data_IF_715076916083
#
_entry.id   IF_715076916083
#
_cell.length_a   1.000
_cell.length_b   1.000
_cell.length_c   1.000
_cell.angle_alpha   90.00
_cell.angle_beta   90.00
_cell.angle_gamma   90.00
#
_symmetry.space_group_name_H-M   'P 1'
#
loop_
_entity.id
_entity.type
_entity.pdbx_description
1 polymer ?
#
# COMPACT_ATOMS: atom_id res chain seq x y z
N UNK A 1 -12.13 -1.09 -35.62
CA UNK A 1 -12.65 -0.33 -34.93
C UNK A 1 -12.34 0.59 -34.69
N UNK A 2 -12.42 2.53 -35.17
CA UNK A 2 -11.30 2.87 -34.85
C UNK A 2 -12.16 3.29 -33.42
N UNK A 3 -11.08 3.62 -32.83
CA UNK A 3 -11.42 4.40 -31.03
C UNK A 3 -11.61 5.95 -31.82
N UNK A 4 -12.64 6.82 -31.16
CA UNK A 4 -12.52 8.29 -30.67
C UNK A 4 -11.86 8.61 -29.67
N UNK A 5 -10.69 9.45 -29.94
CA UNK A 5 -9.48 9.08 -28.77
C UNK A 5 -10.58 11.05 -27.44
N UNK A 6 -11.31 11.55 -28.85
CA UNK A 6 -11.71 12.62 -27.76
C UNK A 6 -12.97 12.38 -27.12
N UNK A 7 -13.83 11.63 -27.28
CA UNK A 7 -14.88 10.57 -26.88
C UNK A 7 -14.45 10.07 -25.37
N UNK A 8 -13.43 9.53 -25.98
CA UNK A 8 -12.82 8.85 -24.48
C UNK A 8 -12.50 9.54 -23.64
N UNK A 9 -11.76 10.80 -23.90
CA UNK A 9 -11.34 11.60 -23.03
C UNK A 9 -11.94 12.58 -22.36
N UNK A 10 -13.27 12.86 -23.00
CA UNK A 10 -14.12 13.45 -22.49
C UNK A 10 -15.05 12.25 -21.35
N UNK A 11 -15.27 11.73 -21.46
CA UNK A 11 -15.78 10.36 -20.69
C UNK A 11 -14.94 10.62 -19.48
N UNK A 12 -13.37 10.35 -19.55
CA UNK A 12 -12.78 10.27 -18.69
C UNK A 12 -12.93 10.96 -17.53
N UNK A 13 -12.54 12.73 -18.27
CA UNK A 13 -12.39 13.77 -17.82
C UNK A 13 -13.81 13.96 -16.83
N UNK A 14 -14.87 13.95 -17.39
CA UNK A 14 -15.69 14.30 -16.89
C UNK A 14 -16.67 12.93 -15.37
N UNK A 15 -16.04 11.64 -15.59
CA UNK A 15 -15.84 10.97 -14.63
C UNK A 15 -14.90 11.27 -13.20
N UNK A 16 -13.37 11.70 -13.41
CA UNK A 16 -12.68 12.14 -12.49
C UNK A 16 -13.20 13.45 -12.01
N UNK A 17 -13.88 14.48 -12.65
CA UNK A 17 -14.42 15.68 -12.15
C UNK A 17 -15.91 15.54 -11.14
N UNK A 18 -16.64 14.47 -11.89
CA UNK A 18 -17.73 13.86 -10.90
C UNK A 18 -17.67 13.46 -9.50
N UNK A 19 -16.18 13.19 -9.66
CA UNK A 19 -16.24 11.99 -8.05
C UNK A 19 -16.35 12.86 -7.22
N UNK A 20 -17.22 12.07 -6.00
CA UNK A 20 -17.35 12.41 -4.61
C UNK A 20 -16.74 11.57 -3.83
N UNK A 21 -15.36 11.67 -3.43
CA UNK A 21 -14.90 10.61 -2.40
C UNK A 21 -14.95 11.62 -1.15
N UNK A 22 -15.52 10.51 -0.34
CA UNK A 22 -16.11 10.46 1.19
C UNK A 22 -15.42 9.48 1.77
N UNK A 23 -14.86 9.85 2.80
CA UNK A 23 -14.20 9.12 3.39
C UNK A 23 -15.37 8.06 4.93
N UNK A 24 -15.45 6.59 4.18
CA UNK A 24 -16.56 6.17 4.49
C UNK A 24 -16.28 5.20 5.64
N UNK A 25 -15.09 4.89 6.52
CA UNK A 25 -14.35 4.11 7.28
C UNK A 25 -13.12 4.03 7.68
N UNK A 26 -12.80 3.61 8.79
CA UNK A 26 -10.98 2.75 9.04
C UNK A 26 -11.43 1.49 9.19
N UNK A 27 -10.50 1.00 8.35
CA UNK A 27 -10.31 -0.59 8.49
C UNK A 27 -8.75 -1.40 8.77
N UNK A 28 -8.86 -2.43 8.80
CA UNK A 28 -7.61 -3.22 8.35
C UNK A 28 -7.04 -4.38 6.98
N UNK A 29 -6.04 -3.92 6.31
CA UNK A 29 -5.98 -3.84 5.45
C UNK A 29 -6.16 -5.02 4.45
N UNK A 30 -5.84 -6.55 5.45
CA UNK A 30 -6.52 -7.89 4.83
C UNK A 30 -7.95 -8.16 5.08
N UNK A 31 -8.82 -6.90 5.23
CA UNK A 31 -10.15 -7.40 5.94
C UNK A 31 -10.92 -6.40 4.92
N UNK A 32 -9.93 -5.25 4.28
CA UNK A 32 -11.18 -4.32 3.20
C UNK A 32 -10.56 -4.54 1.77
N UNK A 33 -9.44 -4.73 2.08
CA UNK A 33 -8.61 -4.61 0.47
C UNK A 33 -8.74 -5.79 0.11
N UNK A 34 -9.69 -5.64 -1.26
CA UNK A 34 -10.16 -7.17 -2.22
C UNK A 34 -9.17 -7.32 -2.79
N UNK A 35 -8.50 -8.65 -2.40
CA UNK A 35 -7.53 -9.75 -2.93
C UNK A 35 -6.32 -9.66 -1.55
N UNK A 36 -6.00 -8.71 -0.61
CA UNK A 36 -5.32 -8.59 0.55
C UNK A 36 -5.01 -10.29 0.95
N UNK A 37 -3.84 -10.39 1.54
CA UNK A 37 -3.90 -12.28 2.30
C UNK A 37 -2.52 -12.43 2.52
N UNK A 38 -2.24 -12.85 3.80
CA UNK A 38 -1.34 -12.93 4.60
C UNK A 38 0.29 -12.71 4.36
N UNK A 39 0.60 -13.37 3.23
CA UNK A 39 2.04 -12.81 2.64
C UNK A 39 2.21 -12.28 1.23
N UNK A 40 1.30 -10.55 1.25
CA UNK A 40 1.32 -10.19 0.26
C UNK A 40 1.73 -8.82 1.24
N UNK A 41 3.00 -7.87 0.84
CA UNK A 41 3.18 -6.52 0.77
C UNK A 41 2.93 -5.71 0.13
N UNK A 42 1.86 -4.48 0.15
CA UNK A 42 1.83 -3.43 -1.21
C UNK A 42 2.54 -2.61 -1.00
N UNK A 43 3.41 -2.01 -1.90
CA UNK A 43 4.29 -0.84 -2.14
C UNK A 43 3.46 0.30 -2.90
N UNK A 44 4.81 1.19 -2.94
CA UNK A 44 4.39 2.85 -3.95
C UNK A 44 5.07 2.22 -4.95
N UNK A 45 4.67 2.93 -6.01
CA UNK A 45 5.11 3.16 -7.00
C UNK A 45 4.96 2.01 -8.26
N UNK A 46 5.58 1.52 -9.40
CA UNK A 46 5.24 0.61 -10.66
C UNK A 46 5.85 -1.25 -10.06
N UNK A 47 5.55 -2.05 -10.44
CA UNK A 47 5.99 -3.33 -10.22
C UNK A 47 7.79 -3.66 -9.64
N UNK A 48 8.04 -4.22 -8.70
CA UNK A 48 9.62 -3.79 -8.37
C UNK A 48 9.74 -5.01 -7.48
N UNK A 49 11.07 -5.75 -8.13
CA UNK A 49 11.35 -7.12 -7.32
C UNK A 49 12.56 -6.28 -6.12
N UNK A 50 12.64 -7.21 -4.91
CA UNK A 50 13.01 -7.31 -3.86
C UNK A 50 14.48 -6.46 -3.86
N UNK A 51 15.25 -7.30 -4.79
CA UNK A 51 16.69 -7.21 -5.44
C UNK A 51 16.76 -5.40 -6.03
N UNK A 52 15.42 -4.85 -6.47
CA UNK A 52 15.72 -3.43 -6.94
C UNK A 52 15.54 -2.25 -6.05
N UNK A 53 14.55 -2.89 -5.30
CA UNK A 53 14.10 -1.76 -3.98
C UNK A 53 15.13 -0.89 -3.35
N UNK A 54 15.12 0.12 -3.08
CA UNK A 54 15.74 0.99 -2.55
C UNK A 54 15.74 0.71 -1.25
N UNK A 55 17.00 1.67 -0.29
CA UNK A 55 17.18 1.07 0.86
C UNK A 55 15.81 1.75 1.80
N UNK A 56 14.99 2.79 1.82
CA UNK A 56 13.83 3.02 2.27
C UNK A 56 13.09 1.96 2.52
N UNK A 57 12.56 1.81 0.84
CA UNK A 57 11.97 0.13 0.46
C UNK A 57 11.89 -0.71 1.27
N UNK A 58 13.49 -0.74 1.05
CA UNK A 58 14.04 -2.22 1.99
C UNK A 58 13.75 -2.48 3.17
N UNK A 59 13.60 -1.30 3.95
CA UNK A 59 13.73 -1.24 5.34
C UNK A 59 11.85 -0.76 5.51
N UNK A 60 11.24 -0.26 5.48
CA UNK A 60 9.92 -0.24 5.27
C UNK A 60 9.39 -1.76 5.09
N UNK A 61 9.55 -2.63 4.23
CA UNK A 61 9.33 -3.89 4.04
C UNK A 61 9.95 -4.83 5.07
N UNK A 62 10.84 -4.51 5.84
CA UNK A 62 11.71 -5.68 6.93
C UNK A 62 10.37 -4.50 7.91
N UNK A 63 10.34 -3.71 8.64
CA UNK A 63 9.59 -3.06 9.57
C UNK A 63 7.95 -3.45 9.63
N UNK A 64 7.52 -3.68 8.27
CA UNK A 64 6.10 -4.47 8.08
C UNK A 64 6.44 -6.28 8.22
N UNK A 65 7.24 -6.45 8.00
CA UNK A 65 7.23 -8.25 8.36
C UNK A 65 7.94 -8.43 9.99
N UNK A 66 7.92 -7.13 10.35
CA UNK A 66 8.81 -7.46 11.92
C UNK A 66 7.33 -7.35 12.59
N UNK A 67 6.42 -5.96 12.27
CA UNK A 67 5.10 -6.02 12.65
C UNK A 67 3.97 -6.87 12.55
N UNK A 68 4.14 -7.79 11.26
CA UNK A 68 3.56 -8.79 10.95
C UNK A 68 3.71 -10.43 11.90
N UNK A 69 4.85 -9.99 12.64
CA UNK A 69 5.54 -11.44 13.36
C UNK A 69 5.84 -12.44 12.62
N UNK A 70 6.32 -12.16 11.42
CA UNK A 70 7.24 -12.94 10.20
C UNK A 70 8.46 -13.03 10.63
N UNK A 71 9.09 -12.09 10.87
CA UNK A 71 10.31 -11.91 11.51
C UNK A 71 10.69 -11.30 12.93
N UNK A 72 11.49 -11.56 13.58
CA UNK A 72 12.26 -11.42 14.87
C UNK A 72 13.14 -10.08 14.78
N UNK A 73 14.15 -10.18 13.97
CA UNK A 73 14.77 -8.82 13.63
C UNK A 73 15.16 -8.59 11.94
N UNK A 74 15.28 -7.60 11.81
CA UNK A 74 15.93 -7.29 10.18
C UNK A 74 16.52 -8.23 9.34
N UNK A 75 17.40 -8.90 9.91
CA UNK A 75 18.02 -10.33 8.90
C UNK A 75 17.07 -10.57 8.55
N UNK A 76 16.42 -11.75 9.40
CA UNK A 76 15.58 -12.55 9.27
C UNK A 76 14.15 -12.06 8.08
N UNK A 77 14.14 -10.69 8.56
CA UNK A 77 13.04 -10.69 7.63
C UNK A 77 13.52 -10.02 6.29
N UNK A 78 14.88 -9.70 6.13
CA UNK A 78 15.59 -9.51 4.83
C UNK A 78 15.64 -10.96 4.01
N UNK A 79 15.99 -11.55 4.92
CA UNK A 79 16.21 -13.38 4.09
C UNK A 79 14.81 -13.83 3.43
N UNK A 80 13.87 -13.73 4.74
CA UNK A 80 12.44 -13.87 3.96
C UNK A 80 11.61 -13.52 3.01
N UNK A 81 12.34 -12.33 2.62
CA UNK A 81 11.69 -11.18 1.51
C UNK A 81 12.18 -11.93 0.28
N UNK A 82 13.97 -12.16 0.31
CA UNK A 82 14.74 -12.49 -0.58
C UNK A 82 14.51 -13.87 -0.98
N UNK A 83 13.96 -14.94 -0.27
CA UNK A 83 13.96 -15.98 -0.42
C UNK A 83 12.25 -16.12 -1.30
N UNK A 84 11.25 -14.87 -1.50
CA UNK A 84 10.22 -15.20 -2.41
C UNK A 84 8.92 -15.50 -2.02
N UNK A 85 9.14 -15.90 -0.24
CA UNK A 85 8.16 -16.33 0.21
C UNK A 85 6.87 -15.04 0.92
N UNK A 86 7.41 -13.94 0.53
CA UNK A 86 6.51 -12.78 0.38
C UNK A 86 6.69 -12.02 -1.10
N UNK A 87 4.89 -11.91 -1.43
CA UNK A 87 4.45 -10.94 -2.66
C UNK A 87 4.72 -9.90 -2.40
N UNK A 88 5.20 -9.06 -3.37
CA UNK A 88 5.24 -7.68 -3.38
C UNK A 88 4.30 -6.94 -5.08
N UNK A 89 3.03 -6.10 -4.44
CA UNK A 89 2.52 -5.38 -5.60
C UNK A 89 2.71 -4.30 -5.25
N UNK A 90 2.40 -3.38 -6.30
CA UNK A 90 1.58 -2.40 -6.30
C UNK A 90 0.53 -1.49 -5.79
N UNK A 91 0.26 -0.73 -4.75
CA UNK A 91 -0.91 -0.30 -3.98
C UNK A 91 -1.65 -0.13 -5.12
N UNK A 92 -1.41 0.26 -6.39
CA UNK A 92 -2.26 0.42 -7.40
C UNK A 92 -3.23 -0.28 -8.58
N UNK A 93 -2.38 -1.63 -7.86
CA UNK A 93 -3.26 -3.01 -8.38
C UNK A 93 -4.33 -3.49 -7.59
N UNK A 94 -4.73 -2.54 -6.53
CA UNK A 94 -5.10 -2.87 -5.18
C UNK A 94 -6.17 -2.18 -4.96
N UNK A 95 -6.41 -1.16 -5.66
CA UNK A 95 -7.07 -0.01 -5.74
C UNK A 95 -6.79 0.66 -4.05
N UNK A 96 -5.26 0.78 -3.76
CA UNK A 96 -4.89 1.72 -3.15
C UNK A 96 -3.71 2.49 -3.39
N UNK A 97 -3.71 3.32 -2.51
CA UNK A 97 -2.27 4.37 -2.63
C UNK A 97 -1.28 4.42 -1.05
N UNK A 98 -0.21 4.54 -1.21
CA UNK A 98 0.63 4.79 -0.03
C UNK A 98 1.75 6.22 -0.43
N UNK A 99 1.84 6.37 0.68
CA UNK A 99 3.06 7.75 0.65
C UNK A 99 4.33 7.47 0.71
N UNK A 100 4.89 8.12 0.08
CA UNK A 100 6.60 7.73 0.33
C UNK A 100 6.80 6.09 -0.27
N UNK A 101 7.95 5.20 0.82
CA UNK A 101 7.92 3.68 0.69
C UNK A 101 6.09 2.79 0.46
N UNK A 102 5.61 3.44 1.00
CA UNK A 102 3.82 3.33 0.58
C UNK A 102 3.80 1.76 1.39
N UNK A 103 4.41 1.26 2.24
CA UNK A 103 4.43 -0.12 2.38
C UNK A 103 2.71 -0.21 3.50
N UNK A 104 2.27 -1.58 2.86
CA UNK A 104 1.20 -1.95 3.56
C UNK A 104 1.14 -3.21 3.87
N UNK A 105 0.84 -3.90 4.78
CA UNK A 105 0.76 -5.53 5.15
C UNK A 105 -0.71 -5.58 5.79
N UNK A 106 -1.14 -6.98 5.96
CA UNK A 106 -2.47 -7.34 6.20
C UNK A 106 -2.76 -6.54 7.18
N UNK A 107 -2.37 -6.10 8.37
CA UNK A 107 -2.70 -6.03 9.72
C UNK A 107 -2.67 -4.25 10.12
N UNK A 108 -2.04 -3.88 9.20
CA UNK A 108 -2.37 -2.34 8.94
C UNK A 108 -3.41 -1.79 8.84
N UNK A 109 -3.84 -0.78 9.94
CA UNK A 109 -5.20 0.37 9.44
C UNK A 109 -4.80 0.67 7.94
N UNK A 110 -6.46 0.82 7.14
CA UNK A 110 -6.56 1.72 6.56
C UNK A 110 -7.56 2.75 6.19
N UNK A 111 -7.70 3.37 5.60
CA UNK A 111 -8.92 4.71 4.99
C UNK A 111 -9.40 4.03 4.30
N UNK A 112 -10.64 3.68 4.18
CA UNK A 112 -11.98 3.03 3.23
C UNK A 112 -12.16 4.25 2.44
N UNK A 113 -12.16 4.78 1.78
CA UNK A 113 -12.88 6.04 0.94
C UNK A 113 -13.75 5.80 -0.17
N UNK A 114 -15.15 6.31 -0.43
CA UNK A 114 -15.81 5.59 -1.00
C UNK A 114 -16.08 6.64 -1.66
N UNK A 115 -16.62 6.46 -3.21
CA UNK A 115 -16.78 7.25 -4.32
C UNK A 115 -18.27 7.38 -4.20
N UNK A 116 -19.17 8.30 -3.96
CA UNK A 116 -20.66 8.20 -3.84
C UNK A 116 -21.11 8.03 -5.33
N UNK A 117 -20.18 8.93 -6.03
CA UNK A 117 -20.94 8.77 -7.46
C UNK A 117 -20.40 7.70 -7.88
N UNK A 118 -19.73 6.74 -8.00
CA UNK A 118 -19.63 5.77 -9.24
C UNK A 118 -19.15 4.52 -8.66
N UNK A 119 -19.60 4.29 -7.03
CA UNK A 119 -19.49 3.57 -6.42
C UNK A 119 -18.51 2.51 -5.73
N UNK A 120 -16.87 3.26 -6.68
CA UNK A 120 -15.76 2.63 -6.49
C UNK A 120 -14.73 2.68 -5.19
N UNK A 121 -13.84 1.96 -4.65
CA UNK A 121 -13.45 2.50 -3.30
C UNK A 121 -12.42 2.45 -3.75
N UNK A 122 -11.23 3.59 -2.95
CA UNK A 122 -9.92 3.49 -2.69
C UNK A 122 -9.32 3.25 -1.33
N UNK A 123 -8.00 2.97 -1.19
CA UNK A 123 -7.44 2.78 -0.01
C UNK A 123 -6.24 3.26 0.58
N UNK A 124 -5.59 3.88 1.49
CA UNK A 124 -4.63 4.50 1.70
C UNK A 124 -4.63 3.83 3.33
N UNK A 125 -2.83 3.25 4.03
CA UNK A 125 -2.53 3.31 4.80
C UNK A 125 -2.62 5.16 5.54
N UNK A 126 -1.99 4.63 7.16
CA UNK A 126 -2.61 5.94 7.69
C UNK A 126 -1.12 6.88 8.31
N UNK A 127 -1.20 7.92 8.39
CA UNK A 127 -0.04 8.60 8.61
C UNK A 127 0.45 8.41 10.14
N UNK A 128 1.96 7.71 10.25
CA UNK A 128 2.26 7.50 11.96
C UNK A 128 2.93 8.63 12.51
N UNK A 129 2.44 10.05 11.72
CA UNK A 129 3.27 11.29 12.46
C UNK A 129 4.57 11.14 11.53
N UNK A 130 5.58 12.20 12.30
CA UNK A 130 6.61 13.25 12.04
C UNK A 130 7.92 12.45 13.15
N UNK A 131 8.93 12.72 11.87
CA UNK A 131 10.72 12.20 12.03
C UNK A 131 10.75 10.67 11.87
N UNK A 132 10.98 10.24 12.42
CA UNK A 132 11.05 8.54 12.61
C UNK A 132 10.23 7.72 12.31
N UNK A 133 9.74 6.85 10.70
CA UNK A 133 8.40 6.46 10.37
C UNK A 133 8.53 5.38 9.53
N UNK A 134 7.87 4.31 9.15
CA UNK A 134 7.89 3.48 8.62
C UNK A 134 8.20 3.78 7.49
N UNK A 135 7.39 4.53 6.57
CA UNK A 135 6.98 5.61 5.61
C UNK A 135 8.76 5.67 4.63
N UNK A 136 9.51 6.59 5.86
CA UNK A 136 10.76 6.27 5.34
C UNK A 136 11.52 5.29 5.52
N UNK A 137 11.50 4.23 5.84
CA UNK A 137 11.87 3.05 5.65
C UNK A 137 12.70 2.59 7.42
N UNK A 138 12.65 3.66 8.27
CA UNK A 138 12.58 3.36 9.46
C UNK A 138 12.06 1.87 10.26
N UNK A 139 12.64 1.13 11.08
CA UNK A 139 12.03 -0.09 12.26
C UNK A 139 12.41 0.02 13.16
N UNK A 140 12.79 0.59 14.13
CA UNK A 140 13.69 0.54 15.59
C UNK A 140 12.07 0.20 16.55
N UNK A 141 12.46 -0.29 17.53
CA UNK A 141 11.71 -0.91 18.84
C UNK A 141 10.34 0.52 18.95
N UNK A 142 10.62 1.96 18.87
CA UNK A 142 9.67 2.79 19.19
C UNK A 142 8.70 2.89 17.59
N UNK A 143 9.12 3.03 16.63
CA UNK A 143 8.15 2.70 15.34
C UNK A 143 7.50 1.75 15.35
N UNK A 144 7.88 0.11 15.87
CA UNK A 144 7.08 -0.83 15.59
C UNK A 144 6.11 -0.46 16.73
N UNK A 145 6.32 0.06 18.10
CA UNK A 145 5.28 0.39 19.06
C UNK A 145 4.60 1.29 19.18
N UNK A 146 4.16 1.59 17.61
CA UNK A 146 3.27 3.01 17.76
C UNK A 146 2.00 2.50 16.99
#
# INVERSE_FOLDING_TARGET
MTIDIDSANATAVERMMAARPILADLGVAGDVIPGMHENLLLHAGPPIAWPEMSGPLRGAVIGALIFEGKAQHADEAAALAAAGAIEFAPCHHYGAVGPMAGVTSPSMAVYVVKNETHGNLAFSNLNEGYGKVLRYGAYQEDVQAR
#
